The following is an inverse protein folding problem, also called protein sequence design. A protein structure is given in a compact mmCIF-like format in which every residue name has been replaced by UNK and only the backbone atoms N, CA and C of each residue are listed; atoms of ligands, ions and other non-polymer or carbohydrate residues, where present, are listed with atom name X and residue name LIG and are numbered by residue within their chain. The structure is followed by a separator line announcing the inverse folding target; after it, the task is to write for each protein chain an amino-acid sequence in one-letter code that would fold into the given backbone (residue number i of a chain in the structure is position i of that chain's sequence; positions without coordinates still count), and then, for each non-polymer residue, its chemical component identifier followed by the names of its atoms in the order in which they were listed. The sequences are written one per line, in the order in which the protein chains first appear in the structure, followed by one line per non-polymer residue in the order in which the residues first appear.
data_IF_242873814148
#
_entry.id   IF_242873814148
#
_cell.length_a   1.000
_cell.length_b   1.000
_cell.length_c   1.000
_cell.angle_alpha   90.00
_cell.angle_beta   90.00
_cell.angle_gamma   90.00
#
_symmetry.space_group_name_H-M   'P 1'
#
loop_
_entity.id
_entity.type
_entity.pdbx_description
1 polymer ?
#
# COMPACT_ATOMS: atom_id res chain seq x y z
N UNK A 1 10.21 28.04 14.88
CA UNK A 1 8.65 28.71 14.58
C UNK A 1 8.62 27.80 13.31
N UNK A 2 7.55 27.33 12.60
CA UNK A 2 7.20 26.82 11.66
C UNK A 2 6.87 27.83 11.03
N UNK A 3 6.79 28.13 9.75
CA UNK A 3 6.60 28.98 9.14
C UNK A 3 4.96 28.92 8.79
N UNK A 4 4.86 29.98 8.42
CA UNK A 4 2.85 29.65 8.60
C UNK A 4 2.46 28.73 7.20
N UNK A 5 3.79 29.25 6.36
CA UNK A 5 3.01 28.49 4.83
C UNK A 5 3.80 27.29 4.63
N UNK A 6 4.76 26.60 5.60
CA UNK A 6 4.80 25.34 5.57
C UNK A 6 3.56 24.53 6.78
N UNK A 7 3.15 25.54 7.57
CA UNK A 7 2.08 24.34 8.09
C UNK A 7 1.31 24.49 6.85
N UNK A 8 1.05 25.49 6.63
CA UNK A 8 -0.59 25.07 5.53
C UNK A 8 -0.29 24.16 4.75
N UNK A 9 1.23 23.93 4.26
CA UNK A 9 1.42 22.90 3.28
C UNK A 9 1.16 21.76 3.89
N UNK A 10 1.90 21.53 5.00
CA UNK A 10 1.62 20.24 5.79
C UNK A 10 0.40 19.79 6.23
N UNK A 11 -0.84 20.49 6.71
CA UNK A 11 -2.16 20.40 6.88
C UNK A 11 -2.67 19.87 5.69
N UNK A 12 -2.33 20.63 4.41
CA UNK A 12 -2.89 20.41 2.88
C UNK A 12 -2.63 18.65 2.98
N UNK A 13 -0.95 18.47 2.95
CA UNK A 13 -0.67 16.91 2.83
C UNK A 13 -1.42 15.81 3.11
N UNK A 14 -1.39 16.51 4.71
CA UNK A 14 -1.99 15.46 5.52
C UNK A 14 -3.30 15.11 5.22
N UNK A 15 -4.13 16.04 5.22
CA UNK A 15 -5.68 15.81 4.76
C UNK A 15 -5.57 15.74 3.21
N UNK A 16 -4.92 15.83 2.46
CA UNK A 16 -5.30 15.23 1.08
C UNK A 16 -4.94 13.67 1.22
N UNK A 17 -4.05 12.79 1.94
CA UNK A 17 -3.29 12.05 1.88
C UNK A 17 -4.23 11.12 2.54
N UNK A 18 -5.06 11.22 3.68
CA UNK A 18 -5.80 10.81 4.37
C UNK A 18 -7.26 10.70 3.44
N UNK A 19 -7.89 11.29 2.48
CA UNK A 19 -8.65 11.43 2.01
C UNK A 19 -8.85 10.50 0.78
N UNK A 20 -7.27 10.88 -0.19
CA UNK A 20 -7.20 9.52 -0.62
C UNK A 20 -6.92 7.69 -0.35
N UNK A 21 -6.51 7.92 1.20
CA UNK A 21 -6.54 6.91 1.78
C UNK A 21 -7.71 6.06 1.74
N UNK A 22 -8.87 6.99 2.77
CA UNK A 22 -10.01 6.63 2.65
C UNK A 22 -10.78 5.93 1.45
N UNK A 23 -10.61 7.24 0.54
CA UNK A 23 -11.78 6.83 -0.76
C UNK A 23 -10.66 5.79 -1.61
N UNK A 24 -9.58 5.46 -1.36
CA UNK A 24 -8.65 4.45 -2.36
C UNK A 24 -9.14 3.03 -1.53
N UNK A 25 -9.38 3.01 -0.29
CA UNK A 25 -8.93 1.89 0.47
C UNK A 25 -9.88 0.54 -0.13
N UNK A 26 -11.34 0.64 -0.62
CA UNK A 26 -11.96 -0.31 -1.10
C UNK A 26 -11.01 -1.20 -2.11
N UNK A 27 -10.44 -0.40 -3.01
CA UNK A 27 -9.53 -0.46 -4.34
C UNK A 27 -8.49 -1.64 -3.39
N UNK A 28 -7.82 -0.83 -2.61
CA UNK A 28 -6.54 -0.97 -1.66
C UNK A 28 -7.00 -2.79 -1.33
N UNK A 29 -8.16 -3.06 -0.61
CA UNK A 29 -8.65 -3.92 -0.16
C UNK A 29 -8.58 -5.17 -1.08
N UNK A 30 -9.62 -4.95 -1.92
CA UNK A 30 -9.52 -6.20 -3.17
C UNK A 30 -8.09 -6.25 -3.88
N UNK A 31 -7.17 -5.47 -3.94
CA UNK A 31 -5.75 -5.71 -4.52
C UNK A 31 -5.03 -6.83 -3.76
N UNK A 32 -5.08 -6.28 -2.53
CA UNK A 32 -4.70 -7.10 -1.54
C UNK A 32 -5.43 -8.61 -1.50
N UNK A 33 -6.43 -9.02 -1.46
CA UNK A 33 -7.18 -10.25 -1.60
C UNK A 33 -6.93 -10.89 -2.84
N UNK A 34 -7.21 -10.09 -3.89
CA UNK A 34 -6.66 -10.88 -4.98
C UNK A 34 -5.11 -11.17 -4.92
N UNK A 35 -3.95 -10.57 -4.63
CA UNK A 35 -2.93 -11.21 -4.17
C UNK A 35 -2.56 -12.27 -3.05
N UNK A 36 -3.39 -12.42 -2.53
CA UNK A 36 -3.62 -13.71 -1.72
C UNK A 36 -3.42 -15.06 -2.17
N UNK A 37 -3.20 -16.36 -1.62
CA UNK A 37 -3.19 -17.58 -2.13
C UNK A 37 -4.47 -18.36 -2.35
N UNK A 38 -5.55 -17.97 -1.44
CA UNK A 38 -6.43 -18.08 -1.27
C UNK A 38 -7.04 -16.93 -1.35
N UNK A 39 -8.04 -15.77 -2.78
CA UNK A 39 -8.11 -15.12 -2.69
C UNK A 39 -9.44 -14.48 -1.70
N UNK A 40 -9.96 -15.59 -1.16
CA UNK A 40 -11.34 -15.87 -0.82
C UNK A 40 -12.55 -15.72 -1.43
N UNK A 41 -12.67 -15.34 -2.71
CA UNK A 41 -13.43 -14.98 -3.99
C UNK A 41 -14.13 -16.00 -4.74
N UNK A 42 -12.92 -17.39 -4.46
CA UNK A 42 -13.56 -18.79 -4.74
C UNK A 42 -14.13 -19.53 -3.57
N UNK A 43 -15.66 -19.93 -3.65
CA UNK A 43 -15.97 -20.90 -2.84
C UNK A 43 -14.51 -22.43 -2.61
N UNK A 44 -14.48 -22.87 -1.88
CA UNK A 44 -13.84 -23.94 -1.48
C UNK A 44 -14.56 -25.38 -2.24
N UNK A 45 -13.65 -25.67 -3.15
CA UNK A 45 -14.72 -27.05 -3.74
C UNK A 45 -15.13 -27.29 -2.62
N UNK A 46 -16.51 -27.88 -3.09
CA UNK A 46 -17.16 -28.98 -2.53
C UNK A 46 -16.95 -29.91 -3.34
N UNK A 47 -16.15 -30.84 -2.23
CA UNK A 47 -15.88 -31.95 -2.59
C UNK A 47 -17.23 -32.90 -2.11
N UNK A 48 -18.07 -33.27 -3.06
CA UNK A 48 -18.63 -33.99 -3.13
C UNK A 48 -19.04 -35.44 -2.61
N UNK A 49 -17.25 -35.66 -2.44
CA UNK A 49 -17.03 -37.24 -1.36
C UNK A 49 -16.98 -37.06 -0.04
N UNK A 50 -17.10 -35.90 0.47
CA UNK A 50 -17.32 -35.66 2.10
C UNK A 50 -18.59 -35.79 2.86
N UNK A 51 -19.68 -35.48 1.59
CA UNK A 51 -21.03 -35.53 2.24
C UNK A 51 -21.56 -37.24 1.93
N UNK A 52 -20.60 -38.28 1.36
CA UNK A 52 -21.68 -39.92 1.36
C UNK A 52 -20.41 -40.79 2.63
N UNK A 53 -19.87 -40.31 3.30
CA UNK A 53 -19.42 -40.92 4.30
C UNK A 53 -18.52 -42.53 4.05
N UNK A 54 -17.99 -42.20 2.85
CA UNK A 54 -17.52 -43.41 2.56
C UNK A 54 -15.71 -42.83 1.85
N UNK A 55 -14.80 -42.95 3.04
CA UNK A 55 -13.55 -42.82 2.58
C UNK A 55 -12.92 -43.69 1.70
N UNK A 56 -12.75 -43.94 0.43
CA UNK A 56 -12.02 -44.99 -0.32
C UNK A 56 -10.45 -44.19 -0.77
N UNK A 57 -9.64 -45.81 -0.47
CA UNK A 57 -8.43 -45.64 -0.68
C UNK A 57 -8.15 -44.82 -1.62
N UNK A 58 -8.25 -44.41 -2.27
CA UNK A 58 -7.78 -43.41 -3.79
C UNK A 58 -7.90 -42.26 -3.19
N UNK A 59 -7.99 -41.33 -2.44
CA UNK A 59 -7.23 -40.22 -1.76
C UNK A 59 -6.18 -39.62 -1.50
N UNK A 60 -5.39 -40.67 -1.58
CA UNK A 60 -4.04 -40.69 -1.37
C UNK A 60 -2.97 -40.79 -2.26
N UNK A 61 -1.96 -39.85 -2.42
CA UNK A 61 -1.31 -39.80 -3.78
C UNK A 61 -0.09 -40.97 -3.57
N UNK A 62 0.78 -41.21 -2.23
CA UNK A 62 1.97 -41.83 -1.70
C UNK A 62 1.55 -43.20 -1.55
N UNK A 63 2.25 -44.45 -2.17
CA UNK A 63 2.07 -45.99 -1.60
C UNK A 63 2.62 -46.16 -0.30
N UNK A 64 3.40 -45.20 0.42
CA UNK A 64 4.21 -45.41 1.82
C UNK A 64 2.92 -44.89 2.58
N UNK A 65 2.16 -44.08 2.49
CA UNK A 65 1.12 -43.50 3.33
C UNK A 65 0.12 -44.19 3.15
N UNK A 66 -0.31 -45.22 2.34
CA UNK A 66 -1.11 -46.15 2.17
C UNK A 66 -0.41 -47.46 3.11
N UNK A 67 0.36 -47.27 3.16
CA UNK A 67 1.43 -48.36 3.73
C UNK A 67 1.14 -48.74 5.61
N UNK A 68 0.97 -46.97 5.63
CA UNK A 68 1.06 -46.45 7.32
C UNK A 68 -0.58 -46.82 7.79
N UNK A 69 -2.04 -47.41 6.95
CA UNK A 69 -3.40 -47.52 7.64
C UNK A 69 -3.31 -48.68 7.65
N UNK A 70 -3.22 -49.65 7.04
CA UNK A 70 -2.91 -51.21 6.96
C UNK A 70 -2.46 -51.71 8.17
N UNK A 71 -1.19 -51.03 8.92
CA UNK A 71 -0.76 -51.34 10.01
C UNK A 71 -0.67 -50.71 11.62
N UNK A 72 -1.83 -50.80 12.05
CA UNK A 72 -2.05 -50.18 13.59
C UNK A 72 -3.02 -49.14 14.01
N UNK A 73 -3.55 -49.61 14.62
CA UNK A 73 -4.95 -48.67 15.16
C UNK A 73 -4.71 -47.01 16.04
N UNK A 74 -5.39 -46.18 15.45
CA UNK A 74 -5.26 -44.64 15.91
C UNK A 74 -6.80 -44.58 16.21
N UNK A 75 -6.92 -43.70 17.20
CA UNK A 75 -8.43 -43.18 17.79
C UNK A 75 -8.54 -42.36 16.83
N UNK A 76 -9.81 -41.70 17.18
CA UNK A 76 -10.60 -40.53 15.73
C UNK A 76 -9.98 -39.31 15.65
N UNK A 77 -9.34 -39.05 16.64
CA UNK A 77 -8.72 -37.89 16.68
C UNK A 77 -7.80 -37.71 16.07
N UNK A 78 -6.68 -38.70 15.62
CA UNK A 78 -5.66 -38.61 14.56
C UNK A 78 -6.03 -38.05 13.15
N UNK A 79 -7.20 -38.49 12.70
CA UNK A 79 -7.73 -38.34 11.66
C UNK A 79 -8.57 -36.99 11.50
N UNK A 80 -8.50 -36.51 12.36
CA UNK A 80 -8.74 -34.69 12.10
C UNK A 80 -7.47 -33.91 11.84
N UNK A 81 -6.98 -34.24 12.76
CA UNK A 81 -5.27 -33.66 12.35
C UNK A 81 -4.71 -33.39 11.06
N UNK A 82 -5.07 -34.86 10.04
CA UNK A 82 -4.57 -34.62 8.51
C UNK A 82 -5.85 -34.64 7.68
N UNK A 83 -6.79 -33.92 7.86
CA UNK A 83 -7.80 -32.64 7.11
C UNK A 83 -7.43 -31.73 6.62
N UNK A 84 -6.24 -31.09 7.33
CA UNK A 84 -5.52 -29.86 7.54
C UNK A 84 -4.20 -30.18 6.21
N UNK A 85 -4.42 -31.02 5.93
CA UNK A 85 -3.31 -31.17 4.72
C UNK A 85 -3.75 -32.32 3.81
N UNK A 86 -4.38 -31.27 2.40
CA UNK A 86 -4.24 -31.84 1.34
C UNK A 86 -5.44 -31.75 0.41
N UNK A 87 -5.08 -30.26 0.09
CA UNK A 87 -5.26 -29.55 -1.40
C UNK A 87 -4.05 -29.90 -2.29
N UNK A 88 -4.08 -31.47 -2.78
CA UNK A 88 -2.97 -31.88 -4.05
C UNK A 88 -4.48 -32.17 -4.93
N UNK A 89 -4.50 -31.15 -5.84
CA UNK A 89 -5.12 -31.14 -6.68
C UNK A 89 -4.61 -32.64 -7.94
N UNK A 90 -5.81 -33.28 -8.07
CA UNK A 90 -5.95 -34.46 -8.74
C UNK A 90 -5.49 -34.58 -10.46
N UNK A 91 -4.41 -35.25 -10.56
CA UNK A 91 -3.70 -35.12 -11.83
C UNK A 91 -5.11 -35.47 -12.79
N UNK A 92 -5.47 -34.71 -13.56
CA UNK A 92 -6.20 -35.26 -14.52
C UNK A 92 -7.81 -34.44 -14.40
N UNK A 93 -8.02 -33.48 -13.84
CA UNK A 93 -8.75 -32.63 -13.89
C UNK A 93 -8.07 -31.23 -15.22
N UNK A 94 -8.69 -30.81 -16.09
CA UNK A 94 -8.50 -29.89 -17.17
C UNK A 94 -8.21 -28.74 -15.78
N UNK A 95 -7.65 -27.48 -15.91
CA UNK A 95 -7.68 -26.38 -15.35
C UNK A 95 -8.64 -25.94 -15.41
N UNK A 96 -9.93 -25.86 -15.32
CA UNK A 96 -11.32 -24.57 -15.06
C UNK A 96 -10.81 -23.12 -15.25
N UNK A 97 -10.36 -22.73 -16.50
CA UNK A 97 -9.42 -21.54 -16.86
C UNK A 97 -11.17 -20.85 -16.08
N UNK A 98 -11.38 -20.11 -14.74
CA UNK A 98 -11.94 -19.16 -13.81
C UNK A 98 -11.43 -18.16 -14.43
N UNK A 99 -11.40 -17.09 -15.34
CA UNK A 99 -11.00 -15.78 -15.38
C UNK A 99 -11.29 -15.35 -14.01
N UNK A 100 -10.03 -14.86 -14.18
CA UNK A 100 -10.06 -13.93 -12.43
C UNK A 100 -11.42 -12.96 -12.05
N UNK A 101 -12.06 -13.00 -10.93
CA UNK A 101 -13.17 -11.96 -10.93
C UNK A 101 -13.10 -10.88 -11.17
N UNK A 102 -13.48 -10.16 -11.73
CA UNK A 102 -13.48 -8.38 -12.31
C UNK A 102 -13.61 -7.44 -10.81
N UNK A 103 -13.03 -6.40 -11.00
CA UNK A 103 -13.33 -5.39 -9.12
C UNK A 103 -14.20 -5.22 -8.63
N UNK A 104 -15.27 -5.36 -9.66
CA UNK A 104 -16.40 -5.21 -9.53
C UNK A 104 -17.28 -6.00 -8.44
N UNK A 105 -17.01 -7.50 -9.66
CA UNK A 105 -17.06 -8.60 -8.66
C UNK A 105 -16.59 -8.77 -7.47
N UNK A 106 -15.26 -8.48 -7.10
CA UNK A 106 -14.82 -9.08 -6.20
C UNK A 106 -15.28 -7.45 -4.50
N UNK A 107 -15.72 -6.28 -4.92
CA UNK A 107 -16.40 -5.60 -4.28
C UNK A 107 -17.42 -5.98 -3.94
N UNK A 108 -18.38 -6.16 -5.34
CA UNK A 108 -19.69 -6.93 -4.63
C UNK A 108 -19.47 -8.16 -3.68
N UNK A 109 -18.97 -9.13 -3.60
CA UNK A 109 -18.86 -10.48 -3.14
C UNK A 109 -18.34 -9.87 -2.01
N UNK A 110 -17.51 -8.69 -1.46
CA UNK A 110 -17.21 -8.21 0.07
C UNK A 110 -18.58 -8.21 0.59
N UNK A 111 -19.54 -6.87 -0.20
CA UNK A 111 -20.55 -6.25 0.84
C UNK A 111 -21.16 -6.81 0.79
N UNK A 112 -21.06 -8.03 -0.09
CA UNK A 112 -22.86 -9.22 0.50
C UNK A 112 -22.19 -9.97 1.17
N UNK A 113 -20.84 -10.54 1.67
CA UNK A 113 -20.46 -11.55 2.25
C UNK A 113 -20.00 -11.38 4.04
N UNK A 114 -19.49 -10.16 3.51
CA UNK A 114 -18.60 -9.44 4.79
C UNK A 114 -19.05 -7.71 5.36
N UNK A 115 -20.13 -7.53 4.62
CA UNK A 115 -20.70 -6.33 4.59
C UNK A 115 -19.83 -4.67 4.34
N UNK A 116 -20.12 -3.98 4.25
CA UNK A 116 -19.47 -2.59 3.46
C UNK A 116 -18.36 -2.47 4.14
N UNK A 117 -18.59 -2.33 5.88
CA UNK A 117 -17.29 -2.30 6.65
C UNK A 117 -16.22 -2.87 6.28
N UNK A 118 -16.39 -4.15 5.52
CA UNK A 118 -15.11 -4.92 4.80
C UNK A 118 -13.86 -4.16 4.31
N UNK A 119 -14.48 -3.46 3.88
CA UNK A 119 -13.97 -2.52 2.41
C UNK A 119 -12.94 -1.75 2.90
N UNK A 120 -12.71 -1.21 4.13
CA UNK A 120 -12.38 -0.11 5.46
C UNK A 120 -10.85 -1.24 6.03
N UNK A 121 -11.01 -2.73 5.82
CA UNK A 121 -10.12 -3.10 7.05
C UNK A 121 -8.88 -2.94 6.17
N UNK A 122 -7.55 -2.52 7.62
CA UNK A 122 -6.71 -1.78 7.89
C UNK A 122 -6.61 -0.53 7.52
N UNK A 123 -7.72 0.13 7.43
CA UNK A 123 -7.93 1.85 7.38
C UNK A 123 -7.15 2.19 8.53
N UNK A 124 -7.18 1.90 9.74
CA UNK A 124 -6.82 2.15 11.15
C UNK A 124 -4.80 2.04 10.75
N UNK A 125 -4.44 1.06 10.91
CA UNK A 125 -2.43 1.07 10.67
C UNK A 125 -2.34 1.78 9.61
N UNK A 126 -3.23 2.13 8.91
CA UNK A 126 -2.47 2.50 7.35
C UNK A 126 -2.31 3.82 8.07
N UNK A 127 -3.64 4.65 8.21
CA UNK A 127 -3.32 6.43 8.27
C UNK A 127 -2.57 6.60 9.70
N UNK A 128 -2.76 5.79 11.04
CA UNK A 128 -1.48 5.70 12.16
C UNK A 128 0.16 5.63 11.10
N UNK A 129 0.28 4.77 10.51
CA UNK A 129 1.44 4.30 9.62
C UNK A 129 2.36 5.20 9.30
N UNK A 130 1.05 5.64 8.00
CA UNK A 130 2.33 7.27 6.89
C UNK A 130 2.67 8.34 7.57
N UNK A 131 2.70 8.69 8.68
CA UNK A 131 2.89 9.70 9.00
C UNK A 131 3.94 10.03 9.46
N UNK A 132 4.36 8.71 10.58
CA UNK A 132 5.69 8.10 10.80
C UNK A 132 6.56 7.66 9.86
N UNK A 133 5.99 6.74 9.02
CA UNK A 133 7.23 6.26 8.13
C UNK A 133 7.68 7.39 7.23
N UNK A 134 6.99 8.27 6.62
CA UNK A 134 7.61 9.60 6.17
C UNK A 134 8.39 10.20 6.86
N UNK A 135 8.18 10.41 8.32
CA UNK A 135 9.08 10.92 9.02
C UNK A 135 10.75 10.58 9.02
N UNK A 136 10.33 9.22 9.07
CA UNK A 136 11.45 8.39 9.47
C UNK A 136 12.89 8.41 8.14
N UNK A 137 11.36 8.35 7.08
CA UNK A 137 12.39 8.23 5.88
C UNK A 137 12.69 9.41 5.40
N UNK A 138 12.99 10.71 5.98
CA UNK A 138 13.00 11.92 5.17
C UNK A 138 13.88 12.22 6.46
N UNK A 139 14.11 11.71 7.29
CA UNK A 139 15.06 12.04 8.62
C UNK A 139 16.42 11.17 7.94
N UNK A 140 16.23 9.80 7.57
CA UNK A 140 17.40 8.68 6.98
C UNK A 140 17.81 9.72 5.86
N UNK A 141 16.97 9.78 4.59
CA UNK A 141 17.50 11.03 3.88
C UNK A 141 18.11 12.13 4.39
N UNK A 142 17.82 12.83 4.96
CA UNK A 142 18.18 14.11 4.95
C UNK A 142 20.09 13.47 6.07
N UNK A 143 19.93 12.82 6.46
CA UNK A 143 21.82 12.25 7.00
C UNK A 143 22.56 11.46 5.78
N UNK A 144 21.51 10.53 5.04
CA UNK A 144 22.45 9.95 4.15
C UNK A 144 22.43 10.43 3.05
N UNK A 145 21.85 12.06 2.65
CA UNK A 145 22.64 12.85 1.55
C UNK A 145 23.49 13.50 2.03
N UNK A 146 23.48 13.84 3.22
CA UNK A 146 24.77 14.45 4.07
C UNK A 146 26.18 13.88 3.95
N UNK A 147 25.90 12.51 4.37
CA UNK A 147 26.92 11.35 4.13
C UNK A 147 27.15 11.10 2.99
N UNK A 148 26.64 11.23 1.95
CA UNK A 148 27.02 10.81 0.57
C UNK A 148 27.44 12.06 -0.27
N UNK A 149 27.09 12.98 0.06
CA UNK A 149 27.52 14.02 -0.59
C UNK A 149 29.08 14.27 0.02
N UNK A 150 29.75 13.47 1.06
CA UNK A 150 30.73 13.68 1.66
C UNK A 150 32.05 12.24 0.69
N UNK A 151 31.19 11.38 0.19
CA UNK A 151 32.10 10.22 -0.54
C UNK A 151 31.71 10.66 -2.56
N UNK A 152 30.78 10.91 -2.44
CA UNK A 152 30.25 11.15 -4.12
C UNK A 152 30.45 12.74 -4.40
N UNK A 153 30.59 13.48 -5.64
CA UNK A 153 29.99 14.52 -6.18
C UNK A 153 29.20 15.16 -5.76
N UNK A 154 28.84 16.46 -5.01
CA UNK A 154 27.76 17.02 -4.44
C UNK A 154 26.61 17.00 -5.79
N UNK A 155 25.34 16.56 -4.65
CA UNK A 155 23.91 16.77 -5.63
C UNK A 155 23.85 16.39 -6.92
N UNK A 156 24.95 14.66 -6.86
CA UNK A 156 24.89 14.09 -8.00
C UNK A 156 23.47 13.05 -8.12
N UNK A 157 22.99 12.51 -9.24
CA UNK A 157 21.75 11.53 -9.17
C UNK A 157 22.17 10.27 -8.43
N UNK A 158 23.87 9.82 -8.41
CA UNK A 158 24.22 8.58 -7.33
C UNK A 158 23.50 8.96 -5.63
N UNK A 159 24.27 10.30 -5.36
CA UNK A 159 23.93 10.43 -4.01
C UNK A 159 22.17 10.48 -3.84
N UNK A 160 21.50 10.88 -4.60
CA UNK A 160 19.53 11.02 -4.37
C UNK A 160 19.66 9.71 -3.96
N UNK A 161 20.50 8.79 -5.22
CA UNK A 161 19.69 7.00 -5.48
C UNK A 161 20.08 6.34 -3.85
N UNK A 162 21.08 6.39 -3.86
CA UNK A 162 21.97 5.84 -2.60
C UNK A 162 20.98 6.37 -1.27
N UNK A 163 21.10 7.67 -0.95
CA UNK A 163 20.29 8.47 0.10
C UNK A 163 18.71 7.65 -0.25
N UNK A 164 17.97 7.94 -1.10
CA UNK A 164 16.62 7.25 -0.92
C UNK A 164 16.40 5.96 -0.62
N UNK A 165 17.57 4.91 -1.33
CA UNK A 165 17.56 3.79 -0.77
C UNK A 165 18.00 3.36 0.68
N UNK A 166 18.91 3.97 1.38
CA UNK A 166 19.05 4.09 2.47
C UNK A 166 18.13 4.53 3.45
N UNK A 167 17.23 5.80 3.36
CA UNK A 167 16.45 5.88 4.13
C UNK A 167 14.93 5.13 3.66
N UNK A 168 15.13 4.53 2.41
CA UNK A 168 13.72 3.09 2.09
C UNK A 168 14.10 1.98 3.26
N UNK A 169 15.21 1.80 3.24
CA UNK A 169 15.57 0.36 3.93
C UNK A 169 15.77 0.85 5.42
N UNK A 170 15.98 1.94 6.22
CA UNK A 170 15.50 2.36 7.81
C UNK A 170 14.28 2.65 7.63
N UNK A 171 13.26 3.12 6.60
CA UNK A 171 12.12 3.28 7.23
C UNK A 171 11.14 2.32 6.85
N UNK A 172 11.36 0.95 5.96
CA UNK A 172 10.78 -0.39 5.76
C UNK A 172 10.83 -1.19 7.23
N UNK A 173 12.38 -1.03 8.06
CA UNK A 173 12.39 -1.84 9.03
C UNK A 173 11.99 -1.34 9.82
N UNK A 174 11.66 0.05 10.50
CA UNK A 174 11.31 0.49 11.45
C UNK A 174 9.55 0.43 11.46
N UNK A 175 9.16 0.27 10.43
CA UNK A 175 7.65 0.40 10.17
C UNK A 175 7.38 -0.86 9.40
N UNK A 176 7.67 -1.92 9.56
CA UNK A 176 7.41 -3.01 9.39
C UNK A 176 6.48 -4.05 9.99
N UNK A 177 6.47 -3.80 11.18
CA UNK A 177 4.98 -4.38 12.20
C UNK A 177 3.66 -3.84 11.63
N UNK A 178 3.46 -1.87 11.33
CA UNK A 178 2.25 -1.86 10.89
C UNK A 178 1.92 -2.38 9.88
N UNK A 179 2.85 -2.18 8.73
CA UNK A 179 2.49 -2.27 7.19
C UNK A 179 1.83 -4.26 7.16
N UNK A 180 2.84 -4.63 8.59
CA UNK A 180 2.37 -6.78 8.56
C UNK A 180 1.10 -6.39 8.93
N UNK A 181 0.78 -5.51 9.99
CA UNK A 181 -0.90 -5.62 10.40
C UNK A 181 -1.82 -5.30 10.14
N UNK A 182 -1.53 -3.97 8.72
CA UNK A 182 -2.03 -3.57 7.81
C UNK A 182 -2.66 -5.02 6.94
N UNK A 183 -1.66 -5.82 5.99
CA UNK A 183 -1.97 -6.88 5.45
C UNK A 183 -2.98 -7.90 5.93
N UNK A 184 -2.29 -7.88 7.47
CA UNK A 184 -3.25 -9.46 8.02
C UNK A 184 -4.70 -9.31 8.21
N UNK A 185 -4.64 -7.72 8.52
CA UNK A 185 -6.48 -7.41 8.36
C UNK A 185 -7.18 -7.33 7.22
N UNK A 186 -6.57 -7.07 6.07
CA UNK A 186 -6.56 -6.60 4.79
C UNK A 186 -7.13 -8.04 3.76
N UNK A 187 -6.49 -9.15 4.53
CA UNK A 187 -6.47 -10.33 4.12
C UNK A 187 -7.44 -11.32 5.14
N UNK A 188 -7.83 -10.81 6.38
CA UNK A 188 -8.54 -11.95 7.34
C UNK A 188 -10.17 -11.39 6.73
N UNK A 189 -10.54 -12.51 6.02
CA UNK A 189 -12.13 -13.21 5.79
C UNK A 189 -13.22 -13.35 6.48
N UNK A 190 -12.81 -13.39 8.22
CA UNK A 190 -13.99 -13.88 9.05
C UNK A 190 -14.79 -13.03 9.20
N UNK A 191 -16.01 -13.45 9.30
CA UNK A 191 -17.13 -12.75 10.06
C UNK A 191 -17.16 -11.89 11.30
N UNK A 192 -16.56 -12.41 12.33
CA UNK A 192 -16.00 -11.91 13.60
C UNK A 192 -14.62 -11.15 13.31
N UNK A 193 -15.11 -9.76 13.55
CA UNK A 193 -13.99 -9.18 13.36
C UNK A 193 -13.39 -8.71 13.99
N UNK A 194 -11.91 -8.98 14.14
CA UNK A 194 -10.51 -8.76 14.89
C UNK A 194 -10.38 -7.53 14.90
N UNK A 195 -9.75 -6.95 15.98
CA UNK A 195 -9.33 -5.43 16.16
C UNK A 195 -7.68 -5.39 15.92
N UNK A 196 -7.09 -4.59 15.22
CA UNK A 196 -5.93 -4.30 14.94
C UNK A 196 -4.77 -4.60 16.04
N UNK A 197 -5.39 -4.26 17.70
CA UNK A 197 -4.82 -4.67 19.14
C UNK A 197 -4.75 -6.37 18.78
N UNK A 198 -6.00 -6.65 18.82
CA UNK A 198 -6.13 -8.53 19.10
C UNK A 198 -4.61 -8.80 18.10
N UNK A 199 -5.38 -8.64 16.50
CA UNK A 199 -4.30 -9.16 15.96
C UNK A 199 -2.74 -8.71 16.13
N UNK A 200 -2.39 -7.84 16.49
CA UNK A 200 -1.15 -7.13 17.41
C UNK A 200 -0.77 -8.54 18.72
N UNK A 201 -1.98 -8.27 19.60
CA UNK A 201 -1.83 -9.32 20.68
C UNK A 201 -1.40 -10.96 20.05
N UNK A 202 -2.42 -11.71 19.23
CA UNK A 202 -2.08 -12.58 18.61
C UNK A 202 -0.66 -13.09 17.67
N UNK A 203 -0.60 -12.25 17.22
CA UNK A 203 1.27 -12.34 16.57
C UNK A 203 2.28 -12.32 17.28
N UNK A 204 2.20 -11.59 18.39
CA UNK A 204 3.10 -11.44 19.50
C UNK A 204 2.97 -12.84 20.28
N UNK A 205 1.60 -13.50 20.66
CA UNK A 205 1.68 -14.25 21.33
C UNK A 205 2.25 -15.43 20.16
N UNK A 206 1.75 -15.86 19.14
CA UNK A 206 1.96 -16.96 18.16
C UNK A 206 3.90 -16.68 18.00
N UNK A 207 4.39 -16.31 17.35
CA UNK A 207 6.06 -15.84 17.10
C UNK A 207 6.58 -14.70 17.34
N UNK A 208 6.11 -14.28 18.54
CA UNK A 208 6.89 -12.85 19.39
C UNK A 208 7.20 -11.98 18.51
N UNK A 209 8.29 -10.85 18.80
CA UNK A 209 8.87 -9.33 18.14
C UNK A 209 8.92 -10.00 16.55
N UNK A 210 9.67 -11.21 16.16
CA UNK A 210 10.00 -11.35 14.51
C UNK A 210 9.08 -11.92 14.16
N UNK A 211 8.04 -12.25 14.44
CA UNK A 211 6.73 -12.39 13.34
C UNK A 211 7.01 -11.53 12.69
N UNK A 212 6.39 -10.18 13.32
CA UNK A 212 6.03 -9.04 12.59
C UNK A 212 7.04 -8.33 11.58
N UNK A 213 8.09 -9.00 11.49
CA UNK A 213 9.18 -9.06 10.36
C UNK A 213 9.19 -9.79 8.67
N UNK A 214 8.04 -10.93 9.06
CA UNK A 214 7.99 -11.69 8.09
C UNK A 214 7.42 -10.86 6.76
N UNK A 215 7.98 -11.18 5.77
CA UNK A 215 8.12 -10.48 4.22
C UNK A 215 9.28 -9.09 4.20
N UNK A 216 9.41 -8.99 5.35
CA UNK A 216 10.51 -7.77 5.09
C UNK A 216 11.45 -7.74 3.90
N UNK A 217 11.91 -9.13 3.30
CA UNK A 217 12.63 -9.20 1.99
C UNK A 217 11.77 -8.40 0.77
N UNK A 218 10.69 -8.75 1.05
CA UNK A 218 9.53 -8.14 -0.27
C UNK A 218 9.48 -6.90 -0.23
N UNK A 219 9.86 -5.97 0.93
CA UNK A 219 9.74 -5.07 1.19
C UNK A 219 11.02 -4.38 0.78
N UNK A 220 12.20 -5.05 0.94
CA UNK A 220 13.46 -4.42 0.51
C UNK A 220 13.45 -4.57 -0.96
N UNK A 221 13.34 -5.43 -1.38
CA UNK A 221 12.86 -5.51 -3.13
C UNK A 221 12.24 -4.37 -3.43
N UNK A 222 11.12 -3.96 -2.95
CA UNK A 222 9.86 -2.81 -3.25
C UNK A 222 10.76 -1.37 -3.43
N UNK A 223 11.84 -1.57 -2.49
CA UNK A 223 12.61 0.24 -2.92
C UNK A 223 12.94 -0.26 -4.48
N UNK A 224 13.23 -1.28 -5.06
CA UNK A 224 14.02 -1.13 -6.45
C UNK A 224 12.72 -0.20 -6.91
N UNK A 225 11.50 -0.59 -7.01
CA UNK A 225 10.41 0.14 -7.99
C UNK A 225 10.57 1.76 -7.50
N UNK A 226 10.94 2.29 -6.86
CA UNK A 226 11.33 3.87 -7.01
C UNK A 226 12.61 4.00 -7.81
N UNK A 227 13.61 3.45 -7.59
CA UNK A 227 14.96 3.43 -8.44
C UNK A 227 14.44 3.43 -9.63
N UNK A 228 14.03 2.16 -10.50
CA UNK A 228 13.31 1.41 -11.58
C UNK A 228 12.16 3.15 -12.42
N UNK A 229 11.33 3.62 -11.37
CA UNK A 229 10.70 4.63 -11.84
C UNK A 229 11.35 5.99 -12.36
N UNK A 230 12.50 6.24 -11.06
CA UNK A 230 13.16 7.50 -11.14
C UNK A 230 13.93 7.34 -12.68
N UNK A 231 14.63 6.42 -13.15
CA UNK A 231 14.68 6.29 -14.43
C UNK A 231 14.27 6.46 -15.59
N UNK A 232 13.36 5.78 -15.39
CA UNK A 232 12.29 5.54 -16.27
C UNK A 232 11.54 7.49 -16.64
N UNK A 233 11.48 7.83 -15.14
CA UNK A 233 11.31 9.42 -15.23
C UNK A 233 12.05 10.35 -16.00
N UNK A 234 13.04 9.79 -15.81
CA UNK A 234 14.36 10.79 -15.95
C UNK A 234 14.38 10.67 -17.64
N UNK A 235 14.47 9.30 -18.21
CA UNK A 235 14.11 8.99 -19.79
C UNK A 235 13.40 9.97 -20.71
N UNK A 236 11.77 9.86 -20.11
CA UNK A 236 11.15 10.51 -20.01
C UNK A 236 10.75 11.80 -20.27
N UNK A 237 10.81 12.22 -19.11
CA UNK A 237 11.07 13.69 -19.22
C UNK A 237 12.34 14.45 -20.18
N UNK A 238 13.54 13.39 -20.45
CA UNK A 238 14.62 14.26 -21.03
C UNK A 238 13.91 14.01 -22.69
N UNK A 239 13.52 13.19 -22.66
CA UNK A 239 12.59 12.90 -24.08
C UNK A 239 11.83 13.90 -24.34
N UNK A 240 10.52 14.03 -23.69
CA UNK A 240 10.15 15.68 -23.45
C UNK A 240 10.54 17.08 -23.86
N UNK A 241 11.83 17.36 -23.20
CA UNK A 241 12.36 18.17 -23.25
C UNK A 241 12.96 18.67 -24.75
N UNK A 242 13.43 17.54 -25.27
CA UNK A 242 14.10 17.04 -26.56
C UNK A 242 13.14 17.94 -27.85
N UNK A 243 11.95 17.43 -27.28
CA UNK A 243 10.69 18.01 -28.45
C UNK A 243 10.14 19.68 -27.83
N UNK A 244 10.74 19.91 -26.54
CA UNK A 244 10.05 21.36 -27.00
C UNK A 244 11.05 22.53 -27.07
N UNK A 245 10.97 22.11 -28.40
CA UNK A 245 11.66 23.61 -29.42
C UNK A 245 10.86 24.63 -28.93
N UNK A 246 11.80 26.02 -29.49
CA UNK A 246 11.23 27.45 -28.27
C UNK A 246 10.09 27.99 -28.64
N UNK A 247 9.25 28.50 -27.64
CA UNK A 247 7.78 29.74 -28.19
C UNK A 247 7.49 29.71 -26.81
N UNK A 248 7.38 31.08 -26.17
CA UNK A 248 7.10 31.13 -25.09
C UNK A 248 5.64 31.58 -25.34
N UNK A 249 4.70 31.33 -24.21
CA UNK A 249 3.14 31.52 -24.30
C UNK A 249 2.80 30.95 -22.29
N UNK A 250 2.15 31.55 -21.62
CA UNK A 250 2.10 31.65 -20.30
C UNK A 250 1.09 30.31 -19.96
N UNK A 251 0.05 29.75 -21.21
CA UNK A 251 -0.60 28.37 -21.04
C UNK A 251 0.28 27.31 -20.87
N UNK A 252 1.64 27.22 -21.26
CA UNK A 252 2.60 26.32 -20.63
C UNK A 252 2.64 25.98 -19.48
N UNK A 253 1.81 26.82 -18.13
CA UNK A 253 2.36 25.64 -17.14
C UNK A 253 1.30 24.97 -16.43
N UNK A 254 -0.18 25.10 -16.83
CA UNK A 254 -0.71 23.89 -17.12
C UNK A 254 -0.67 22.58 -17.80
N UNK A 255 -0.03 23.06 -19.49
CA UNK A 255 0.18 21.87 -20.07
C UNK A 255 1.39 21.31 -19.55
N UNK A 256 2.31 21.54 -19.55
CA UNK A 256 3.59 21.41 -18.53
C UNK A 256 3.74 20.15 -17.09
N UNK A 257 2.42 21.14 -16.30
CA UNK A 257 2.29 19.78 -15.45
C UNK A 257 1.31 18.73 -15.97
N UNK A 258 0.32 18.67 -16.70
CA UNK A 258 0.06 17.85 -17.22
C UNK A 258 1.11 16.66 -17.66
N UNK A 259 1.62 17.32 -18.42
CA UNK A 259 3.14 16.52 -19.48
C UNK A 259 4.00 15.88 -17.94
N UNK A 260 3.88 16.58 -17.12
CA UNK A 260 4.85 15.97 -16.50
C UNK A 260 4.52 14.52 -15.25
N UNK A 261 2.89 15.40 -15.05
CA UNK A 261 2.01 14.32 -14.04
C UNK A 261 1.67 13.02 -15.70
N UNK A 262 1.71 13.29 -16.69
CA UNK A 262 1.63 12.05 -17.55
C UNK A 262 2.42 11.20 -17.39
N UNK A 263 3.73 11.70 -17.65
CA UNK A 263 5.21 11.16 -17.56
C UNK A 263 5.02 10.54 -16.16
N UNK A 264 5.12 11.52 -15.28
CA UNK A 264 5.00 10.52 -13.64
C UNK A 264 4.28 9.16 -13.75
N UNK A 265 3.26 9.38 -14.38
CA UNK A 265 2.11 8.18 -14.23
C UNK A 265 2.60 7.12 -14.89
N UNK A 266 2.88 7.36 -16.69
CA UNK A 266 3.36 6.24 -17.55
C UNK A 266 4.62 5.59 -16.99
N UNK A 267 5.59 6.58 -16.30
CA UNK A 267 7.00 6.02 -15.88
C UNK A 267 6.72 5.02 -14.65
N UNK A 268 5.62 5.47 -13.52
CA UNK A 268 4.94 4.95 -12.53
C UNK A 268 4.73 3.31 -12.99
N UNK A 269 3.65 3.16 -13.67
CA UNK A 269 2.80 2.10 -14.20
C UNK A 269 3.78 1.07 -15.00
N UNK A 270 5.35 1.36 -15.42
CA UNK A 270 6.19 0.71 -16.21
C UNK A 270 6.72 0.25 -15.38
N UNK A 271 6.99 0.94 -14.15
CA UNK A 271 8.09 0.67 -13.09
C UNK A 271 7.45 -0.49 -11.94
N UNK A 272 6.08 -0.36 -11.70
CA UNK A 272 5.22 -1.09 -11.15
C UNK A 272 5.16 -2.19 -11.49
N UNK A 273 4.68 -2.69 -13.04
CA UNK A 273 4.65 -3.88 -13.55
C UNK A 273 5.54 -4.55 -13.53
N UNK A 274 7.07 -3.82 -14.04
CA UNK A 274 8.17 -4.52 -13.77
C UNK A 274 8.71 -4.98 -12.22
N UNK A 275 8.58 -3.98 -11.39
CA UNK A 275 8.61 -4.42 -9.77
C UNK A 275 7.28 -5.74 -9.21
N UNK A 276 6.19 -6.23 -10.06
CA UNK A 276 5.31 -6.24 -9.06
C UNK A 276 5.13 -7.39 -8.62
N UNK A 277 6.31 -8.44 -9.51
CA UNK A 277 6.09 -10.06 -8.25
C UNK A 277 6.93 -9.83 -6.81
N UNK A 278 7.49 -8.78 -6.71
CA UNK A 278 7.71 -8.46 -4.96
C UNK A 278 6.21 -8.31 -4.30
N UNK A 279 5.71 -7.39 -4.70
CA UNK A 279 3.94 -7.21 -4.21
C UNK A 279 3.26 -8.46 -3.92
N UNK A 280 3.27 -9.40 -4.89
CA UNK A 280 3.00 -10.27 -4.46
C UNK A 280 2.91 -11.48 -3.48
N UNK A 281 4.65 -11.43 -4.03
CA UNK A 281 5.48 -11.90 -2.74
C UNK A 281 5.30 -11.68 -1.19
N UNK A 282 5.30 -10.47 -1.12
CA UNK A 282 5.19 -9.76 0.14
C UNK A 282 3.89 -9.84 0.73
N UNK A 283 2.91 -9.75 -0.34
CA UNK A 283 1.22 -10.22 0.32
C UNK A 283 1.34 -11.79 1.43
N UNK A 284 2.01 -12.75 0.32
CA UNK A 284 1.87 -14.22 -0.11
C UNK A 284 2.30 -14.44 1.67
N UNK A 285 3.93 -13.98 1.76
CA UNK A 285 4.47 -13.83 3.14
C UNK A 285 3.70 -13.53 4.23
N UNK A 286 3.02 -12.15 4.20
CA UNK A 286 2.30 -11.70 5.18
C UNK A 286 1.34 -12.40 5.22
N UNK A 287 0.91 -13.25 4.88
CA UNK A 287 -0.41 -14.43 5.06
C UNK A 287 -0.97 -15.20 6.15
N UNK A 288 -1.58 -15.76 6.68
CA UNK A 288 -1.71 -16.94 8.28
C UNK A 288 -1.54 -18.43 7.23
N UNK A 289 -0.46 -18.77 7.96
CA UNK A 289 -0.02 -19.97 7.75
C UNK A 289 1.34 -19.99 7.47
N UNK A 290 2.10 -21.68 7.18
CA UNK A 290 3.50 -22.13 6.90
C UNK A 290 3.74 -22.07 5.66
N UNK A 291 3.18 -22.67 4.37
CA UNK A 291 3.42 -22.21 2.62
C UNK A 291 4.71 -21.43 2.32
N UNK A 292 3.97 -19.87 2.68
CA UNK A 292 4.91 -19.17 2.35
C UNK A 292 6.10 -18.62 3.47
N UNK A 293 7.45 -18.79 3.78
CA UNK A 293 8.57 -18.49 4.50
C UNK A 293 9.51 -17.57 3.62
N UNK A 294 10.40 -17.69 3.02
CA UNK A 294 11.16 -16.77 2.25
C UNK A 294 10.93 -16.37 1.03
N UNK A 295 11.64 -15.28 0.79
CA UNK A 295 11.23 -14.68 -0.85
C UNK A 295 11.43 -15.63 -1.79
N UNK A 296 12.30 -15.82 -1.86
CA UNK A 296 12.57 -16.84 -3.30
C UNK A 296 11.78 -17.65 -3.78
N UNK A 297 11.43 -18.72 -2.45
CA UNK A 297 10.87 -19.88 -2.37
C UNK A 297 9.13 -19.34 -2.59
N UNK A 298 8.75 -17.95 -1.92
CA UNK A 298 7.74 -17.95 -2.70
C UNK A 298 7.14 -17.40 -3.81
N UNK A 299 7.88 -16.90 -4.22
CA UNK A 299 8.26 -16.77 -5.98
C UNK A 299 8.49 -17.90 -6.77
N UNK A 300 9.05 -18.88 -6.45
CA UNK A 300 8.58 -20.61 -6.74
C UNK A 300 8.06 -21.22 -6.51
N UNK A 301 7.14 -20.97 -5.73
CA UNK A 301 5.69 -21.84 -5.23
C UNK A 301 4.90 -21.29 -6.12
N UNK A 302 4.53 -19.71 -6.05
CA UNK A 302 3.49 -19.36 -6.76
C UNK A 302 3.68 -19.18 -8.59
N UNK A 303 4.77 -19.15 -8.67
CA UNK A 303 4.93 -19.93 -10.26
C UNK A 303 4.85 -21.00 -10.49
N UNK A 304 4.97 -22.09 -9.90
CA UNK A 304 4.80 -23.64 -10.19
C UNK A 304 3.95 -23.95 -9.84
N UNK A 305 2.59 -23.60 -8.85
CA UNK A 305 1.08 -23.48 -9.05
C UNK A 305 0.16 -22.48 -9.60
N UNK A 306 0.83 -21.33 -9.55
CA UNK A 306 -0.21 -20.44 -10.50
C UNK A 306 0.22 -20.03 -11.77
N UNK A 307 1.46 -20.78 -12.13
CA UNK A 307 2.02 -19.75 -13.42
C UNK A 307 2.59 -18.22 -13.13
N UNK A 308 2.89 -17.59 -14.36
CA UNK A 308 3.19 -16.15 -14.40
C UNK A 308 2.04 -15.41 -14.11
N UNK A 309 0.80 -15.68 -14.11
CA UNK A 309 -0.49 -15.14 -14.26
C UNK A 309 -0.78 -15.17 -12.48
N UNK A 310 -0.19 -15.60 -11.77
CA UNK A 310 0.01 -15.45 -10.53
C UNK A 310 0.73 -14.29 -9.48
N UNK A 311 2.13 -14.42 -10.62
CA UNK A 311 2.77 -13.48 -10.52
C UNK A 311 2.65 -11.75 -10.46
N UNK A 312 1.32 -11.80 -10.95
CA UNK A 312 0.81 -10.44 -11.92
C UNK A 312 -0.74 -10.48 -11.19
N UNK A 313 -1.32 -11.15 -10.12
CA UNK A 313 -2.19 -10.98 -9.52
C UNK A 313 -2.72 -10.12 -9.31
N UNK A 314 -3.56 -9.01 -9.36
CA UNK A 314 -4.24 -8.09 -8.93
C UNK A 314 -3.88 -6.94 -9.05
N UNK A 315 -2.57 -6.90 -9.97
CA UNK A 315 -1.90 -5.82 -11.05
C UNK A 315 -3.32 -5.04 -11.26
N UNK A 316 -4.07 -5.21 -12.37
CA UNK A 316 -4.94 -4.26 -12.83
C UNK A 316 -6.17 -3.56 -12.04
N UNK A 317 -5.72 -4.34 -10.38
CA UNK A 317 -6.81 -3.43 -9.63
C UNK A 317 -5.44 -2.40 -8.99
N UNK A 318 -4.13 -2.87 -8.48
CA UNK A 318 -3.27 -1.82 -9.16
C UNK A 318 -3.46 -0.38 -9.47
N UNK A 319 -3.79 -0.55 -10.80
CA UNK A 319 -3.22 0.29 -11.91
C UNK A 319 -4.72 0.68 -12.39
N UNK A 320 -5.71 0.52 -11.90
CA UNK A 320 -7.11 1.19 -11.88
C UNK A 320 -7.08 2.16 -10.61
N UNK A 321 -6.54 2.30 -9.27
CA UNK A 321 -6.44 2.69 -8.21
C UNK A 321 -5.27 3.94 -8.18
N UNK A 322 -4.36 3.84 -9.26
CA UNK A 322 -3.37 5.21 -9.58
C UNK A 322 -4.27 6.42 -9.83
N UNK A 323 -4.62 6.08 -10.73
CA UNK A 323 -5.46 7.78 -11.70
C UNK A 323 -6.31 8.22 -10.50
N UNK A 324 -7.34 7.58 -9.83
CA UNK A 324 -7.85 8.19 -8.74
C UNK A 324 -7.37 8.71 -7.73
N UNK A 325 -6.09 8.04 -7.09
CA UNK A 325 -5.43 8.16 -5.85
C UNK A 325 -4.86 9.96 -6.36
N UNK A 326 -4.03 9.54 -7.10
CA UNK A 326 -3.97 11.39 -7.71
C UNK A 326 -4.89 12.41 -7.72
N UNK A 327 -5.87 11.59 -8.68
CA UNK A 327 -6.49 13.19 -8.68
C UNK A 327 -7.26 13.97 -7.34
N UNK A 328 -7.80 12.55 -6.55
CA UNK A 328 -7.76 12.78 -5.25
C UNK A 328 -6.87 13.47 -4.15
N UNK A 329 -5.86 13.14 -4.61
CA UNK A 329 -4.73 14.18 -3.83
C UNK A 329 -4.79 15.30 -4.05
N UNK A 330 -4.43 15.20 -5.24
CA UNK A 330 -4.14 16.88 -6.00
C UNK A 330 -5.40 17.92 -5.39
N UNK A 331 -6.91 17.22 -5.97
CA UNK A 331 -7.63 18.21 -6.03
C UNK A 331 -7.97 18.30 -4.03
N UNK A 332 -7.64 17.68 -3.60
CA UNK A 332 -7.77 17.60 -1.86
C UNK A 332 -7.11 18.94 -1.19
N UNK A 333 -5.57 18.45 -2.15
CA UNK A 333 -4.40 18.98 -1.69
C UNK A 333 -4.62 20.70 -2.43
N UNK A 334 -4.89 21.06 -2.80
CA UNK A 334 -5.74 22.34 -4.15
C UNK A 334 -6.91 23.05 -2.95
N UNK A 335 -7.72 22.03 -2.85
CA UNK A 335 -8.85 22.57 -1.68
C UNK A 335 -8.42 23.34 -0.34
N UNK A 336 -7.59 22.52 0.10
CA UNK A 336 -7.03 22.80 1.38
C UNK A 336 -6.30 24.36 1.49
N UNK A 337 -5.28 24.11 0.60
CA UNK A 337 -4.24 25.61 0.56
C UNK A 337 -4.97 26.73 0.19
N UNK A 338 -6.09 26.60 -0.97
CA UNK A 338 -7.12 27.66 -1.20
C UNK A 338 -7.98 28.08 0.05
N UNK A 339 -8.23 26.92 0.80
CA UNK A 339 -9.65 27.12 2.13
C UNK A 339 -8.63 28.06 3.02
N UNK A 340 -7.58 27.39 3.22
CA UNK A 340 -6.21 27.88 4.63
C UNK A 340 -6.04 29.09 4.20
N UNK A 341 -5.54 29.53 3.12
CA UNK A 341 -4.58 30.92 2.48
C UNK A 341 -6.12 32.24 2.72
N UNK A 342 -6.98 31.67 2.24
CA UNK A 342 -7.83 32.59 1.74
C UNK A 342 -8.38 33.26 3.31
N UNK A 343 -8.34 31.91 4.60
CA UNK A 343 -9.02 32.40 5.77
C UNK A 343 -7.99 33.14 6.97
N UNK A 344 -6.91 32.72 6.66
CA UNK A 344 -5.78 33.86 7.09
C UNK A 344 -5.34 35.27 6.35
N UNK A 345 -5.85 34.83 5.15
CA UNK A 345 -6.07 36.22 4.35
C UNK A 345 -6.92 37.16 5.11
N UNK A 346 -7.72 36.58 5.34
CA UNK A 346 -9.57 37.27 5.58
C UNK A 346 -9.27 37.86 7.47
N UNK A 347 -8.36 36.93 7.51
CA UNK A 347 -8.24 37.06 9.12
C UNK A 347 -6.88 38.10 9.74
N UNK A 348 -6.38 38.04 8.38
CA UNK A 348 -4.94 39.93 8.67
C UNK A 348 -5.77 41.09 7.90
N UNK A 349 -6.66 40.57 7.42
CA UNK A 349 -7.67 41.83 6.92
C UNK A 349 -8.54 42.44 8.16
N UNK A 350 -8.66 41.80 8.87
CA UNK A 350 -9.63 42.09 10.04
C UNK A 350 -8.99 43.12 10.84
N UNK A 351 -8.06 41.80 11.36
CA UNK A 351 -6.52 42.30 12.50
C UNK A 351 -6.05 44.00 12.16
N UNK A 352 -6.09 44.00 10.71
CA UNK A 352 -5.63 45.44 10.56
C UNK A 352 -6.89 46.32 10.57
N UNK A 353 -7.84 46.04 10.07
CA UNK A 353 -9.21 46.85 10.56
C UNK A 353 -9.73 46.94 11.52
N UNK A 354 -9.42 46.44 12.44
CA UNK A 354 -9.86 46.35 13.76
C UNK A 354 -8.75 47.58 14.36
N UNK A 355 -7.34 47.03 14.26
CA UNK A 355 -6.15 47.99 14.31
C UNK A 355 -6.63 49.24 13.96
N UNK A 356 -6.71 49.82 13.05
CA UNK A 356 -6.95 51.13 12.78
C UNK A 356 -8.40 51.49 13.10
N UNK A 357 -9.55 50.60 13.53
CA UNK A 357 -10.81 51.52 14.38
C UNK A 357 -10.47 52.11 16.00
N UNK A 358 -9.55 50.85 16.12
CA UNK A 358 -8.87 51.12 17.82
C UNK A 358 -8.05 52.46 17.63
N UNK A 359 -7.20 52.79 17.07
CA UNK A 359 -6.55 54.08 16.08
C UNK A 359 -7.42 55.32 16.43
N UNK A 360 -8.42 55.12 15.89
CA UNK A 360 -9.78 56.19 15.53
C UNK A 360 -10.19 56.29 16.77
N UNK A 361 -10.45 55.49 17.11
CA UNK A 361 -11.22 55.50 18.83
C UNK A 361 -10.63 56.06 19.90
N UNK A 362 -8.91 56.24 19.29
CA UNK A 362 -7.68 56.62 20.69
C UNK A 362 -7.35 58.02 19.99
N UNK A 363 -7.86 58.86 19.60
CA UNK A 363 -8.42 60.51 19.01
C UNK A 363 -8.65 60.66 20.17
N UNK A 364 -8.29 61.38 21.29
CA UNK A 364 -9.12 62.47 22.69
C UNK A 364 -9.32 63.99 21.57
N UNK A 365 -10.40 64.48 21.87
CA UNK A 365 -11.11 65.24 21.89
C UNK A 365 -9.84 66.15 23.12
N UNK A 366 -8.73 67.12 22.93
CA UNK A 366 -8.18 67.77 23.95
C UNK A 366 -7.54 69.34 23.42
N UNK A 367 -8.58 70.21 23.33
CA UNK A 367 -8.43 71.53 24.33
C UNK A 367 -7.03 72.28 22.85
N UNK A 368 -7.88 73.51 22.09
CA UNK A 368 -8.20 75.03 22.44
C UNK A 368 -7.55 75.19 24.01
N UNK A 369 -7.55 76.38 23.55
CA UNK A 369 -5.53 77.44 24.07
C UNK A 369 -4.70 77.60 23.77
N UNK A 370 -3.93 78.52 23.65
CA UNK A 370 -3.79 79.86 23.67
C UNK A 370 -2.94 80.81 22.32
N UNK A 371 -3.27 81.74 21.82
CA UNK A 371 -2.56 82.86 21.27
C UNK A 371 -3.40 83.12 20.26
#
# INVERSE_FOLDING_TARGET
MLDRDTAIHLVAGGVAGTTGAIVTCPLEVVKTRLQSSSSGFYPPPVNKELTSGHVTCKSFPKPEQRRRLCTGGYTRHALIALSHFGASSTPGGTPHSHSAPSVYQCIRYIVQNEGTRALFKGLGPNLVGVAPSRAIYFCAYSKSKIAFNTIFAPDTALVHVFSAFCAGFVACTLTNPIWFVKTRLQLDHRTNKITAMECVQRIYRQSGILGFYKGIIASYVGISETVIHFVIYEAVKATLAAYKTSGADDRKSLRDFLEFMAAGSFSKTIASTIAYPHEVARTRLREEGTKYQTFWQTLKIVHAEEGLHGLYRGLTTHLIRQIPNTAIIMATYEAVVYLLSRHFHERSLSSLANSSETKFYAEPKGKRELA
#
